data_IF_015713531239
#
_entry.id   IF_015713531239
#
_cell.length_a   1.000
_cell.length_b   1.000
_cell.length_c   1.000
_cell.angle_alpha   90.00
_cell.angle_beta   90.00
_cell.angle_gamma   90.00
#
_symmetry.space_group_name_H-M   'P 1'
#
loop_
_entity.id
_entity.type
_entity.pdbx_description
1 polymer ?
#
# COMPACT_ATOMS: atom_id res chain seq x y z
N UNK A 1 51.61 -29.14 -4.02
CA UNK A 1 50.61 -28.03 -5.09
C UNK A 1 48.96 -28.49 -4.48
N UNK A 2 48.61 -29.27 -4.69
CA UNK A 2 47.48 -30.07 -4.65
C UNK A 2 46.55 -29.74 -3.26
N UNK A 3 47.08 -29.68 -1.95
CA UNK A 3 46.64 -29.46 -0.93
C UNK A 3 46.21 -28.24 -0.88
N UNK A 4 46.43 -27.08 -1.68
CA UNK A 4 46.36 -25.21 -0.83
C UNK A 4 45.20 -25.49 -2.37
N UNK A 5 44.82 -26.19 -3.15
CA UNK A 5 43.48 -26.00 -3.89
C UNK A 5 42.44 -26.73 -3.95
N UNK A 6 42.49 -27.88 -2.53
CA UNK A 6 41.14 -28.37 -1.77
C UNK A 6 40.87 -27.31 -0.70
N UNK A 7 41.98 -26.47 -0.22
CA UNK A 7 41.79 -26.02 0.95
C UNK A 7 40.87 -24.25 0.57
N UNK A 8 41.71 -24.02 -1.02
CA UNK A 8 40.50 -22.61 -1.43
C UNK A 8 39.57 -22.93 -2.27
N UNK A 9 39.01 -24.54 -2.67
CA UNK A 9 37.64 -25.10 -3.57
C UNK A 9 36.70 -24.90 -2.11
N UNK A 10 37.07 -25.43 -0.73
CA UNK A 10 35.95 -25.85 0.42
C UNK A 10 35.77 -24.30 1.17
N UNK A 11 36.82 -23.08 0.74
CA UNK A 11 36.52 -21.51 1.22
C UNK A 11 35.60 -21.21 0.04
N UNK A 12 35.82 -21.17 -1.21
CA UNK A 12 34.70 -20.43 -2.07
C UNK A 12 33.24 -21.41 -1.68
N UNK A 13 32.97 -22.82 -1.51
CA UNK A 13 31.98 -23.51 -1.31
C UNK A 13 30.98 -22.91 0.06
N UNK A 14 32.00 -22.83 0.69
CA UNK A 14 31.31 -22.03 1.84
C UNK A 14 30.88 -20.60 2.09
N UNK A 15 31.19 -19.66 1.01
CA UNK A 15 31.08 -18.43 0.47
C UNK A 15 29.44 -18.50 -0.15
N UNK A 16 29.37 -19.45 -1.06
CA UNK A 16 28.29 -19.26 -1.65
C UNK A 16 26.57 -20.29 -1.16
N UNK A 17 26.78 -20.50 -0.25
CA UNK A 17 25.46 -20.46 0.97
C UNK A 17 25.60 -19.78 1.93
N UNK A 18 25.66 -18.57 1.80
CA UNK A 18 25.35 -17.36 2.80
C UNK A 18 24.51 -16.50 2.27
N UNK A 19 23.89 -17.00 0.33
CA UNK A 19 23.43 -15.85 -0.06
C UNK A 19 22.12 -16.36 -0.41
N UNK A 20 21.72 -17.93 -0.28
CA UNK A 20 20.36 -17.82 0.22
C UNK A 20 19.27 -17.82 0.86
N UNK A 21 19.21 -16.67 1.44
CA UNK A 21 18.10 -16.22 2.74
C UNK A 21 17.55 -15.95 1.55
N UNK A 22 16.23 -16.73 1.22
CA UNK A 22 15.30 -16.83 0.78
C UNK A 22 14.52 -16.06 1.52
N UNK A 23 14.50 -14.76 0.80
CA UNK A 23 13.21 -13.61 1.01
C UNK A 23 11.73 -13.80 0.72
N UNK A 24 11.56 -14.95 1.37
CA UNK A 24 10.04 -14.99 1.10
C UNK A 24 9.29 -13.78 1.75
N UNK A 25 8.96 -12.83 0.90
CA UNK A 25 8.27 -11.58 1.01
C UNK A 25 6.98 -12.26 1.60
N UNK A 26 6.45 -11.58 2.46
CA UNK A 26 5.08 -12.03 2.82
C UNK A 26 4.22 -11.17 2.90
N UNK A 27 3.26 -11.07 2.53
CA UNK A 27 2.03 -10.42 2.39
C UNK A 27 1.26 -10.16 3.76
N UNK A 28 0.92 -9.04 4.39
CA UNK A 28 -0.25 -8.67 5.76
C UNK A 28 -0.97 -7.90 5.01
N UNK A 29 -2.30 -8.44 5.10
CA UNK A 29 -3.75 -7.69 4.09
C UNK A 29 -4.57 -7.78 5.48
N UNK A 30 -5.33 -6.62 5.82
CA UNK A 30 -6.23 -6.18 6.92
C UNK A 30 -7.15 -4.96 6.68
N UNK A 31 -8.17 -4.89 7.09
CA UNK A 31 -9.69 -4.21 7.22
C UNK A 31 -9.64 -3.32 8.37
N UNK A 32 -9.42 -1.78 8.14
CA UNK A 32 -10.10 -0.98 9.38
C UNK A 32 -11.73 -0.79 8.78
N UNK A 33 -12.50 -1.06 9.98
CA UNK A 33 -13.61 -1.17 10.28
C UNK A 33 -14.38 -0.54 11.01
N UNK A 34 -15.21 0.61 10.74
CA UNK A 34 -16.21 1.17 11.93
C UNK A 34 -17.04 0.68 12.94
N UNK A 35 -17.69 -0.49 12.22
CA UNK A 35 -18.68 -1.64 12.94
C UNK A 35 -17.95 -3.09 12.36
N UNK A 36 -18.07 -4.18 13.31
CA UNK A 36 -17.53 -5.68 13.13
C UNK A 36 -19.08 -6.20 12.68
N UNK A 37 -19.93 -5.88 12.64
CA UNK A 37 -21.32 -6.28 12.15
C UNK A 37 -21.29 -6.73 10.61
N UNK A 38 -20.92 -5.42 10.21
CA UNK A 38 -20.85 -5.12 8.66
C UNK A 38 -19.77 -5.03 7.80
N UNK A 39 -19.12 -5.59 7.13
CA UNK A 39 -17.81 -5.45 6.25
C UNK A 39 -17.77 -4.55 5.62
N UNK A 40 -19.22 -3.91 5.04
CA UNK A 40 -19.17 -2.43 4.31
C UNK A 40 -19.07 -1.27 5.01
N UNK A 41 -18.79 -1.22 6.05
CA UNK A 41 -18.22 -0.15 7.17
C UNK A 41 -16.51 -0.03 7.06
N UNK A 42 -16.08 -0.15 6.12
CA UNK A 42 -14.75 -0.06 6.11
C UNK A 42 -13.79 1.38 6.09
N UNK A 43 -13.07 1.41 7.09
CA UNK A 43 -12.88 2.62 7.04
C UNK A 43 -11.76 3.58 5.64
N UNK A 44 -11.99 4.47 4.82
CA UNK A 44 -11.12 4.59 3.73
C UNK A 44 -10.14 5.52 4.03
N UNK A 45 -9.08 5.30 3.43
CA UNK A 45 -8.27 6.38 3.44
C UNK A 45 -7.14 6.43 4.71
N UNK A 46 -7.18 5.93 5.56
CA UNK A 46 -6.46 5.83 6.61
C UNK A 46 -4.62 5.57 6.31
N UNK A 47 -3.98 6.35 6.76
CA UNK A 47 -2.62 6.03 6.78
C UNK A 47 -2.39 5.29 7.73
N UNK A 48 -1.51 3.89 7.88
CA UNK A 48 -1.10 2.59 8.70
C UNK A 48 0.01 2.78 8.54
N UNK A 49 0.68 2.23 9.89
CA UNK A 49 2.30 2.23 10.18
C UNK A 49 2.03 0.93 10.62
N UNK A 50 3.32 0.35 10.44
CA UNK A 50 3.49 -0.70 10.99
C UNK A 50 5.10 -0.54 11.45
N UNK A 51 5.39 -0.90 12.80
CA UNK A 51 6.53 -0.35 13.71
C UNK A 51 6.71 -1.60 14.72
N UNK A 52 8.27 -1.84 15.01
CA UNK A 52 8.51 -2.25 16.02
C UNK A 52 9.21 -1.81 17.31
N UNK A 53 8.59 -2.29 18.19
CA UNK A 53 8.74 -1.37 19.43
C UNK A 53 10.92 -1.25 19.82
N UNK A 54 10.66 -0.20 19.74
CA UNK A 54 11.99 0.42 20.11
C UNK A 54 12.72 0.97 18.57
N UNK A 55 12.18 0.52 17.68
CA UNK A 55 12.76 1.06 16.22
C UNK A 55 12.34 2.55 15.97
N UNK A 56 13.03 3.14 15.82
CA UNK A 56 13.00 4.92 14.72
C UNK A 56 12.42 4.78 13.65
N UNK A 57 12.29 3.66 12.70
CA UNK A 57 11.50 3.77 11.63
C UNK A 57 10.67 2.92 11.69
N UNK A 58 9.48 2.79 11.17
CA UNK A 58 8.85 2.11 10.59
C UNK A 58 9.08 1.01 9.93
N UNK A 59 8.61 -0.37 9.83
CA UNK A 59 9.11 -0.89 9.13
C UNK A 59 8.45 -1.02 8.06
N UNK A 60 6.66 -0.57 7.54
CA UNK A 60 6.27 -0.08 6.27
C UNK A 60 5.38 0.71 7.00
N UNK A 61 4.60 1.74 5.62
CA UNK A 61 3.74 2.58 5.94
C UNK A 61 2.74 2.02 4.48
N UNK A 62 1.36 2.16 4.58
CA UNK A 62 0.53 1.75 3.62
C UNK A 62 -0.78 2.97 3.82
N UNK A 63 -1.40 2.99 3.13
CA UNK A 63 -2.77 3.73 3.34
C UNK A 63 -3.99 2.43 2.62
N UNK A 64 -5.25 2.72 3.41
CA UNK A 64 -6.13 1.66 3.30
C UNK A 64 -7.28 2.26 1.79
N UNK A 65 -7.81 1.90 0.88
CA UNK A 65 -8.40 1.58 0.03
C UNK A 65 -9.62 2.55 0.63
N UNK A 66 -10.53 2.51 -0.47
CA UNK A 66 -11.34 3.18 -0.41
C UNK A 66 -12.80 2.31 0.19
N UNK A 67 -12.49 0.96 0.83
CA UNK A 67 -13.47 0.05 1.73
C UNK A 67 -12.66 -0.41 2.51
N UNK A 68 -11.70 0.13 3.05
CA UNK A 68 -10.68 0.49 4.04
C UNK A 68 -9.86 -1.16 4.26
N UNK A 69 -9.54 -1.46 3.30
CA UNK A 69 -8.71 -2.47 3.25
C UNK A 69 -7.24 -2.27 2.94
N UNK A 70 -6.15 -3.03 3.45
CA UNK A 70 -5.11 -2.37 3.53
C UNK A 70 -4.20 -3.49 3.20
N UNK A 71 -2.48 -3.51 2.98
CA UNK A 71 -1.78 -4.46 2.42
C UNK A 71 -0.47 -4.00 2.58
N UNK A 72 0.67 -4.34 3.56
CA UNK A 72 1.95 -4.41 3.34
C UNK A 72 2.76 -5.44 2.75
N UNK A 73 3.97 -5.35 2.32
CA UNK A 73 4.51 -6.07 1.26
C UNK A 73 5.77 -6.07 2.07
N UNK A 74 6.78 -7.01 1.71
CA UNK A 74 8.21 -7.54 1.83
C UNK A 74 7.89 -7.45 3.73
N UNK A 75 7.35 -7.92 4.17
CA UNK A 75 7.19 -7.87 5.58
C UNK A 75 7.69 -9.48 6.22
N UNK A 76 8.87 -9.73 7.01
CA UNK A 76 9.32 -10.47 7.57
C UNK A 76 8.04 -11.37 8.71
N UNK A 77 8.12 -12.71 8.53
CA UNK A 77 7.20 -13.58 9.14
C UNK A 77 7.01 -13.00 11.06
N UNK A 78 8.18 -12.95 11.25
CA UNK A 78 8.30 -12.61 12.81
C UNK A 78 7.25 -11.59 13.46
N UNK A 79 6.93 -10.98 12.38
CA UNK A 79 6.51 -9.62 12.74
C UNK A 79 5.34 -10.10 13.61
N UNK A 80 4.73 -11.26 14.32
CA UNK A 80 3.93 -11.05 14.83
C UNK A 80 4.07 -10.65 16.73
N UNK A 81 5.08 -10.97 17.17
CA UNK A 81 5.47 -10.38 18.49
C UNK A 81 5.92 -9.73 18.93
N UNK A 82 6.23 -8.56 18.21
CA UNK A 82 7.33 -7.10 19.01
C UNK A 82 6.62 -6.10 17.96
N UNK A 83 5.05 -6.48 16.89
CA UNK A 83 5.01 -5.24 16.18
C UNK A 83 3.56 -4.55 16.21
N UNK A 84 3.82 -3.51 15.83
CA UNK A 84 2.55 -2.38 16.73
C UNK A 84 1.80 -2.35 15.26
N UNK A 85 0.38 -2.02 14.94
CA UNK A 85 -0.34 -1.66 14.06
C UNK A 85 -0.82 -0.01 14.61
N UNK A 86 -0.45 1.54 13.88
CA UNK A 86 -0.94 2.46 14.20
C UNK A 86 -1.89 3.20 12.88
N UNK A 87 -2.77 3.99 13.18
CA UNK A 87 -3.13 4.98 12.58
C UNK A 87 -2.94 5.87 12.86
N UNK A 88 -2.20 6.73 11.69
CA UNK A 88 -1.41 8.06 11.91
C UNK A 88 -2.64 9.27 11.29
N UNK A 89 -3.33 10.02 11.58
CA UNK A 89 -4.20 11.20 11.37
C UNK A 89 -3.11 12.35 11.48
N UNK A 90 -2.89 13.09 10.51
CA UNK A 90 -2.22 14.05 10.66
C UNK A 90 -0.47 13.78 11.23
N UNK A 91 -1.07 14.74 12.03
CA UNK A 91 0.78 14.20 13.05
C UNK A 91 0.86 13.68 14.21
N UNK A 92 -0.13 13.04 14.17
CA UNK A 92 -0.45 12.42 15.15
C UNK A 92 -0.61 10.70 15.33
N UNK A 93 -0.22 9.79 16.19
CA UNK A 93 -0.90 8.29 16.37
C UNK A 93 -2.36 8.21 17.04
N UNK A 94 -3.37 8.28 16.55
CA UNK A 94 -4.71 8.35 16.33
C UNK A 94 -4.83 6.90 17.37
N UNK A 95 -4.72 5.57 17.01
CA UNK A 95 -4.71 4.50 17.38
C UNK A 95 -4.08 3.50 17.01
N UNK A 96 -3.27 2.50 17.89
CA UNK A 96 -2.09 1.66 17.96
C UNK A 96 -2.83 -0.09 18.66
N UNK A 97 -2.57 -0.56 17.58
CA UNK A 97 -2.56 -2.17 18.13
C UNK A 97 -1.67 -3.56 18.04
N UNK A 98 -1.82 -4.05 18.86
CA UNK A 98 -0.54 -5.13 18.80
C UNK A 98 -1.00 -6.21 17.91
N UNK A 99 0.32 -6.37 16.71
CA UNK A 99 0.33 -7.46 16.19
C UNK A 99 -0.43 -8.71 16.52
N UNK A 100 -0.10 -9.29 17.28
CA UNK A 100 -0.63 -10.72 17.92
C UNK A 100 -2.08 -10.61 18.77
N UNK A 101 -2.68 -9.66 18.48
CA UNK A 101 -4.37 -9.49 19.12
C UNK A 101 -5.09 -10.13 17.71
N UNK A 102 -4.62 -9.99 16.63
CA UNK A 102 -5.15 -10.04 15.43
C UNK A 102 -4.78 -11.48 14.90
N UNK A 103 -3.99 -12.13 15.29
CA UNK A 103 -3.88 -12.97 14.75
C UNK A 103 -4.81 -14.63 15.27
N UNK A 104 -5.70 -14.52 14.44
CA UNK A 104 -6.41 -16.42 14.65
C UNK A 104 -4.96 -17.12 13.21
N UNK A 105 -4.65 -17.87 13.77
CA UNK A 105 -3.41 -19.10 13.15
C UNK A 105 -2.96 -18.43 12.10
N UNK A 106 -1.65 -18.79 11.30
CA UNK A 106 -1.62 -18.61 10.13
C UNK A 106 -1.73 -19.29 9.27
N UNK A 107 -2.72 -19.04 8.05
CA UNK A 107 -2.82 -20.23 6.93
C UNK A 107 -1.65 -20.10 6.79
N UNK A 108 -1.43 -21.46 6.07
CA UNK A 108 -0.22 -21.97 5.30
C UNK A 108 -0.07 -21.47 3.87
N UNK A 109 -0.10 -20.19 3.73
CA UNK A 109 -0.38 -19.35 2.60
C UNK A 109 0.22 -18.30 2.92
N UNK A 110 0.88 -17.75 3.59
CA UNK A 110 1.51 -16.62 3.90
C UNK A 110 0.69 -15.25 4.36
N UNK A 111 -0.59 -15.33 4.25
CA UNK A 111 -1.60 -14.22 4.59
C UNK A 111 -1.48 -14.34 5.87
N UNK A 112 -1.71 -13.14 6.47
CA UNK A 112 -1.88 -12.69 7.90
C UNK A 112 -3.20 -11.37 7.80
N UNK A 113 -4.39 -11.51 8.27
CA UNK A 113 -5.10 -11.20 8.21
C UNK A 113 -5.70 -9.84 9.40
N UNK A 114 -5.47 -8.96 9.28
CA UNK A 114 -5.29 -8.13 10.62
C UNK A 114 -6.49 -7.54 10.18
N UNK A 115 -7.39 -7.29 10.89
CA UNK A 115 -8.87 -6.80 11.46
C UNK A 115 -9.04 -6.09 12.54
N UNK A 116 -9.28 -4.64 12.30
CA UNK A 116 -9.09 -3.81 13.67
C UNK A 116 -10.20 -2.70 13.52
N UNK A 117 -11.16 -2.63 14.55
CA UNK A 117 -12.35 -1.69 14.48
C UNK A 117 -11.52 -0.07 15.13
N UNK A 118 -11.97 1.22 13.94
CA UNK A 118 -10.95 2.48 14.00
C UNK A 118 -12.68 3.03 13.06
N UNK A 119 -12.70 3.94 14.51
CA UNK A 119 -13.79 5.48 14.52
C UNK A 119 -13.08 6.85 14.42
N UNK A 120 -12.97 6.93 13.13
CA UNK A 120 -12.21 8.43 12.94
C UNK A 120 -13.06 10.10 13.45
N UNK A 121 -12.03 10.39 14.57
CA UNK A 121 -12.86 11.70 15.06
C UNK A 121 -13.43 12.66 13.70
N UNK A 122 -13.96 12.10 12.84
CA UNK A 122 -14.32 13.20 11.89
C UNK A 122 -13.91 13.36 10.57
N UNK A 123 -14.34 14.21 9.58
CA UNK A 123 -13.70 13.62 7.86
C UNK A 123 -12.44 14.20 8.13
N UNK A 124 -11.41 13.60 7.88
CA UNK A 124 -10.16 14.26 8.14
C UNK A 124 -9.23 14.65 6.30
N UNK A 125 -10.19 14.03 5.96
CA UNK A 125 -9.96 13.93 4.12
C UNK A 125 -10.81 15.05 3.14
N UNK A 126 -10.32 15.59 2.54
CA UNK A 126 -11.12 16.08 1.00
C UNK A 126 -11.54 14.88 0.03
N UNK A 127 -12.39 14.79 -0.85
CA UNK A 127 -12.54 14.03 -1.85
C UNK A 127 -12.66 14.59 -3.12
N UNK A 128 -12.50 14.76 -4.32
CA UNK A 128 -12.58 15.48 -5.38
C UNK A 128 -12.40 14.25 -6.65
N UNK A 129 -13.25 14.38 -7.44
CA UNK A 129 -13.70 13.46 -8.51
C UNK A 129 -13.25 13.86 -10.16
N UNK A 130 -12.09 13.29 -10.63
CA UNK A 130 -12.08 13.97 -12.10
C UNK A 130 -12.58 13.30 -13.17
N UNK A 131 -13.45 13.35 -14.00
CA UNK A 131 -13.72 12.27 -15.14
C UNK A 131 -12.73 13.10 -16.26
N UNK A 132 -12.02 12.09 -17.27
CA UNK A 132 -12.00 12.59 -18.29
C UNK A 132 -12.73 13.31 -19.25
N UNK A 133 -11.98 14.41 -20.43
CA UNK A 133 -13.01 14.99 -21.00
C UNK A 133 -12.79 13.71 -22.68
N UNK A 134 -13.35 13.78 -23.39
CA UNK A 134 -12.90 13.73 -25.08
C UNK A 134 -11.37 14.67 -25.48
N UNK A 135 -11.17 15.25 -24.78
CA UNK A 135 -10.21 16.05 -25.02
C UNK A 135 -8.55 16.09 -24.43
N UNK A 136 -9.40 15.62 -23.28
CA UNK A 136 -7.97 14.82 -22.28
C UNK A 136 -7.69 13.46 -22.87
N UNK A 137 -8.67 12.48 -23.63
CA UNK A 137 -8.40 11.02 -23.99
C UNK A 137 -6.96 11.07 -24.93
N UNK A 138 -6.39 11.68 -25.23
CA UNK A 138 -4.87 11.52 -26.05
C UNK A 138 -3.79 11.99 -25.24
N UNK A 139 -4.15 12.50 -23.82
CA UNK A 139 -3.12 13.03 -22.99
C UNK A 139 -2.26 11.64 -22.04
N UNK A 140 -1.48 11.61 -21.96
CA UNK A 140 -1.34 10.09 -20.68
C UNK A 140 -1.43 10.95 -19.46
N UNK A 141 -1.37 9.64 -18.85
CA UNK A 141 -2.53 9.67 -17.57
C UNK A 141 -1.50 10.77 -16.55
N UNK A 142 0.07 10.49 -16.86
CA UNK A 142 0.87 11.79 -15.95
C UNK A 142 0.98 13.10 -16.30
N UNK A 143 0.71 13.30 -17.39
CA UNK A 143 0.67 14.96 -17.82
C UNK A 143 -0.46 14.95 -17.75
N UNK A 144 -1.64 14.47 -17.77
CA UNK A 144 -2.83 14.72 -17.26
C UNK A 144 -3.22 15.60 -15.65
N UNK A 145 -2.67 14.65 -14.87
CA UNK A 145 -2.46 14.64 -13.66
C UNK A 145 -1.12 16.15 -13.11
N UNK A 146 -0.35 15.84 -13.95
CA UNK A 146 0.44 17.62 -13.60
C UNK A 146 -0.55 18.66 -13.87
N UNK A 147 -1.11 18.75 -14.75
CA UNK A 147 -2.06 19.64 -15.53
C UNK A 147 -2.91 19.94 -14.30
N UNK A 148 -3.86 18.84 -14.05
CA UNK A 148 -5.36 19.11 -13.18
C UNK A 148 -4.57 19.28 -11.69
N UNK A 149 -3.54 18.73 -11.30
CA UNK A 149 -3.31 19.02 -9.79
C UNK A 149 -2.14 19.49 -9.16
N UNK A 150 -1.39 19.97 -10.29
CA UNK A 150 -0.13 21.05 -10.04
C UNK A 150 1.04 19.93 -9.05
N UNK A 151 1.10 18.22 -9.77
CA UNK A 151 2.12 17.54 -9.19
C UNK A 151 3.52 17.88 -9.77
N UNK A 152 4.46 16.86 -9.31
CA UNK A 152 5.52 17.09 -9.61
C UNK A 152 5.69 15.56 -9.47
N UNK A 153 6.75 15.25 -10.40
CA UNK A 153 6.79 13.14 -10.44
C UNK A 153 8.40 13.39 -10.44
N UNK A 154 8.69 12.55 -9.41
CA UNK A 154 10.17 12.30 -9.02
C UNK A 154 10.31 10.98 -8.37
N UNK A 155 11.84 10.10 -8.80
CA UNK A 155 11.83 8.88 -8.48
C UNK A 155 10.37 7.67 -8.37
N UNK A 156 9.62 7.99 -9.23
CA UNK A 156 8.25 6.94 -9.15
C UNK A 156 7.07 7.63 -8.01
N UNK A 157 7.54 8.63 -7.65
CA UNK A 157 6.57 9.56 -6.65
C UNK A 157 5.75 10.32 -6.88
N UNK A 158 4.73 10.51 -6.95
CA UNK A 158 4.15 11.70 -7.02
C UNK A 158 4.08 12.78 -6.02
N UNK A 159 4.12 14.30 -6.26
CA UNK A 159 4.50 15.07 -5.06
C UNK A 159 3.20 15.91 -5.05
N UNK A 160 2.53 16.68 -4.53
CA UNK A 160 1.87 17.83 -5.03
C UNK A 160 2.95 19.02 -4.54
N UNK A 161 2.86 19.86 -5.61
CA UNK A 161 4.12 20.95 -5.55
C UNK A 161 4.13 22.03 -3.80
N UNK A 162 3.34 21.90 -3.23
CA UNK A 162 2.92 22.62 -1.88
C UNK A 162 3.59 21.53 -0.65
N UNK A 163 4.02 20.11 -0.91
CA UNK A 163 4.31 19.53 0.12
C UNK A 163 5.53 18.73 -0.54
N UNK A 164 6.23 18.13 0.62
CA UNK A 164 7.17 17.26 0.93
C UNK A 164 6.96 15.72 0.74
N UNK A 165 5.63 15.30 1.36
CA UNK A 165 4.90 13.96 1.45
C UNK A 165 4.42 13.81 -0.11
N UNK A 166 4.36 12.59 -0.63
CA UNK A 166 3.56 11.99 -1.80
C UNK A 166 2.27 11.69 -1.72
N UNK A 167 1.13 11.54 -2.83
CA UNK A 167 0.35 10.50 -3.16
C UNK A 167 0.78 9.37 -2.63
N UNK A 168 -0.13 8.53 -2.26
CA UNK A 168 -0.38 7.25 -2.68
C UNK A 168 -1.19 6.96 -3.69
N UNK A 169 -1.11 6.31 -4.74
CA UNK A 169 -1.63 5.78 -5.79
C UNK A 169 -2.04 4.24 -5.71
N UNK A 170 -3.35 4.04 -6.06
CA UNK A 170 -4.31 3.07 -6.12
C UNK A 170 -4.58 3.09 -7.70
N UNK A 171 -4.72 1.42 -8.34
CA UNK A 171 -5.36 1.47 -9.39
C UNK A 171 -6.35 0.31 -9.13
N UNK A 172 -7.81 0.77 -9.31
CA UNK A 172 -8.88 0.07 -9.48
C UNK A 172 -9.47 -0.60 -7.96
N UNK A 173 -9.08 0.68 -6.75
CA UNK A 173 -8.66 0.38 -5.59
C UNK A 173 -7.59 -0.83 -4.71
N UNK A 174 -6.72 -1.16 -5.98
CA UNK A 174 -5.36 -2.05 -5.60
C UNK A 174 -4.48 -0.98 -5.71
N UNK A 175 -3.45 -1.52 -4.55
CA UNK A 175 -2.32 -0.47 -4.46
C UNK A 175 -1.23 -1.16 -5.69
N UNK A 176 -0.63 0.09 -6.29
CA UNK A 176 0.34 -0.29 -7.17
C UNK A 176 1.19 -0.08 -6.72
N UNK A 177 2.07 -1.25 -7.19
CA UNK A 177 4.00 -1.70 -6.70
C UNK A 177 4.57 -1.03 -7.55
N UNK A 178 5.54 -0.33 -6.61
CA UNK A 178 6.46 0.89 -6.89
C UNK A 178 7.32 0.69 -8.23
N UNK A 179 7.66 -0.91 -8.83
CA UNK A 179 8.02 -1.25 -10.05
C UNK A 179 7.04 -0.75 -11.28
N UNK A 180 5.48 -0.92 -11.11
CA UNK A 180 4.54 -0.63 -12.01
C UNK A 180 4.11 0.92 -12.26
N UNK A 181 4.56 2.03 -10.93
CA UNK A 181 4.08 2.74 -11.51
C UNK A 181 4.47 3.94 -12.48
N UNK A 182 5.81 3.34 -12.42
CA UNK A 182 6.28 4.00 -14.04
C UNK A 182 5.55 4.09 -15.15
N UNK A 183 5.31 2.80 -15.47
CA UNK A 183 4.16 2.30 -16.72
C UNK A 183 2.81 2.56 -16.91
N UNK A 184 2.48 2.72 -15.51
CA UNK A 184 0.71 3.55 -15.83
C UNK A 184 0.85 4.43 -15.29
N UNK A 185 2.21 5.51 -14.59
CA UNK A 185 2.13 6.95 -15.40
C UNK A 185 2.25 7.33 -16.29
N UNK A 186 3.08 6.68 -17.13
CA UNK A 186 3.66 7.41 -18.33
C UNK A 186 3.37 6.80 -19.84
N UNK A 187 2.52 5.46 -19.70
CA UNK A 187 2.47 4.42 -20.93
C UNK A 187 0.51 4.72 -21.17
N UNK A 188 -0.09 5.03 -20.03
CA UNK A 188 -1.67 4.60 -20.07
C UNK A 188 -2.25 5.91 -20.48
N UNK A 189 -2.46 6.19 -21.55
CA UNK A 189 -3.64 6.88 -22.44
C UNK A 189 -4.87 7.66 -20.94
N UNK A 190 -5.04 8.29 -21.39
CA UNK A 190 -6.58 8.41 -20.63
C UNK A 190 -7.59 8.43 -21.20
N UNK A 191 -7.56 7.90 -22.29
CA UNK A 191 -8.91 7.10 -22.56
C UNK A 191 -9.24 5.93 -22.66
N UNK A 192 -8.38 5.06 -21.53
CA UNK A 192 -8.16 4.28 -20.74
C UNK A 192 -8.77 4.24 -19.22
N UNK A 193 -9.04 5.68 -19.19
CA UNK A 193 -9.45 5.78 -17.26
C UNK A 193 -10.96 6.32 -17.67
N UNK A 194 -11.56 5.92 -16.59
CA UNK A 194 -12.87 6.06 -16.58
C UNK A 194 -12.97 7.39 -15.31
N UNK A 195 -12.15 6.86 -14.36
CA UNK A 195 -12.37 8.23 -13.35
C UNK A 195 -11.12 8.08 -12.27
N UNK A 196 -10.73 9.57 -11.85
CA UNK A 196 -9.67 9.75 -10.46
C UNK A 196 -10.28 9.81 -9.74
N UNK A 197 -10.22 9.30 -8.46
CA UNK A 197 -10.77 10.13 -7.10
C UNK A 197 -9.41 10.30 -6.99
N UNK A 198 -9.52 11.58 -6.08
CA UNK A 198 -8.18 13.11 -5.32
C UNK A 198 -8.66 12.55 -4.13
N UNK A 199 -8.50 12.28 -3.02
CA UNK A 199 -7.98 12.35 -1.92
C UNK A 199 -7.11 13.10 -1.24
N UNK A 200 -6.97 14.52 -0.61
CA UNK A 200 -6.34 15.39 0.04
C UNK A 200 -6.81 15.30 1.58
N UNK A 201 -5.66 14.84 1.92
CA UNK A 201 -5.46 15.08 3.68
C UNK A 201 -5.56 16.53 3.95
N UNK A 202 -6.50 16.73 5.52
CA UNK A 202 -7.24 18.20 5.78
C UNK A 202 -5.91 19.31 6.39
N UNK A 203 -4.85 17.64 7.15
CA UNK A 203 -3.86 17.98 7.64
C UNK A 203 -2.76 16.29 7.09
N UNK A 204 -2.21 16.95 6.37
CA UNK A 204 -0.81 15.83 5.95
C UNK A 204 0.14 15.54 6.49
N UNK A 205 0.73 14.20 6.77
CA UNK A 205 1.36 13.84 7.88
C UNK A 205 2.50 13.63 6.85
N UNK A 206 3.81 12.69 7.99
CA UNK A 206 4.99 12.92 7.08
C UNK A 206 4.99 11.93 6.20
N UNK A 207 4.05 10.93 6.04
CA UNK A 207 4.04 9.76 4.97
C UNK A 207 3.71 10.18 3.55
N UNK A 208 2.23 11.06 3.74
CA UNK A 208 1.53 11.10 2.49
C UNK A 208 0.63 12.26 2.46
N UNK A 209 0.06 12.97 1.39
CA UNK A 209 -0.18 14.33 1.03
C UNK A 209 -2.09 13.85 1.08
N UNK A 210 -2.17 12.48 0.25
CA UNK A 210 -3.16 11.84 0.15
C UNK A 210 -2.92 10.79 -0.85
N UNK A 211 -4.38 10.41 -1.44
CA UNK A 211 -4.67 9.30 -1.87
C UNK A 211 -5.09 9.71 -3.39
N UNK A 212 -4.00 9.59 -4.98
CA UNK A 212 -5.08 9.37 -6.12
C UNK A 212 -5.80 7.70 -6.38
N UNK A 213 -6.53 7.51 -6.58
CA UNK A 213 -7.49 5.97 -6.77
C UNK A 213 -7.54 6.80 -8.42
N UNK A 214 -7.00 5.32 -8.97
CA UNK A 214 -7.00 5.78 -10.58
C UNK A 214 -7.98 4.32 -11.29
N UNK A 215 -9.22 4.78 -11.34
CA UNK A 215 -10.24 3.86 -12.03
C UNK A 215 -9.86 3.41 -13.67
N UNK A 216 -9.96 2.48 -13.99
CA UNK A 216 -9.64 2.14 -15.19
C UNK A 216 -10.89 1.51 -16.07
N UNK A 217 -11.08 1.83 -17.08
CA UNK A 217 -12.62 1.31 -18.58
C UNK A 217 -12.51 -0.40 -17.92
N UNK A 218 -11.50 -0.74 -17.72
CA UNK A 218 -11.13 -2.36 -17.28
C UNK A 218 -10.66 -2.90 -16.15
N UNK A 219 -11.30 -4.03 -15.81
CA UNK A 219 -11.17 -4.53 -14.89
C UNK A 219 -12.00 -4.48 -13.87
N UNK A 220 -12.57 -5.80 -13.04
CA UNK A 220 -12.85 -5.68 -11.86
C UNK A 220 -12.27 -4.75 -10.22
N UNK A 221 -13.14 -4.05 -9.93
CA UNK A 221 -13.13 -3.38 -8.63
C UNK A 221 -12.66 -4.76 -7.39
N UNK A 222 -11.62 -4.78 -6.67
CA UNK A 222 -11.80 -5.57 -5.16
C UNK A 222 -12.84 -5.39 -4.37
N UNK A 223 -13.50 -6.95 -4.61
CA UNK A 223 -14.56 -7.04 -3.12
C UNK A 223 -14.09 -7.13 -2.35
N UNK A 224 -14.96 -7.08 -1.22
CA UNK A 224 -14.76 -7.99 -0.11
C UNK A 224 -15.51 -9.17 -0.30
N UNK A 225 -14.99 -10.37 0.20
CA UNK A 225 -15.59 -11.71 0.03
C UNK A 225 -16.21 -11.64 1.80
N UNK A 226 -17.63 -11.50 1.60
CA UNK A 226 -17.92 -11.93 2.31
C UNK A 226 -18.26 -13.06 3.43
N UNK A 227 -18.24 -13.90 2.58
CA UNK A 227 -18.04 -15.27 3.23
C UNK A 227 -16.91 -15.48 4.40
N UNK A 228 -15.51 -15.30 3.40
CA UNK A 228 -13.89 -15.76 3.90
C UNK A 228 -13.57 -14.63 4.59
N UNK A 229 -14.36 -13.57 4.34
CA UNK A 229 -13.48 -12.64 4.81
C UNK A 229 -12.15 -11.97 4.39
N UNK A 230 -11.85 -12.06 3.14
CA UNK A 230 -10.73 -12.19 2.49
C UNK A 230 -10.79 -11.17 1.32
N UNK A 231 -9.79 -10.27 1.18
CA UNK A 231 -9.76 -9.45 -0.19
C UNK A 231 -9.50 -10.45 -1.42
N UNK A 232 -10.12 -10.66 -2.37
CA UNK A 232 -9.69 -11.04 -3.94
C UNK A 232 -9.36 -9.57 -4.51
N UNK A 233 -8.30 -9.65 -4.96
CA UNK A 233 -7.22 -8.83 -5.59
C UNK A 233 -7.51 -8.62 -6.63
N UNK A 234 -8.05 -8.14 -8.10
CA UNK A 234 -8.05 -8.89 -8.99
C UNK A 234 -6.51 -8.93 -9.85
N UNK A 235 -6.41 -10.50 -9.94
CA UNK A 235 -5.02 -10.79 -10.79
C UNK A 235 -5.06 -9.93 -11.70
N UNK A 236 -3.91 -8.74 -12.08
CA UNK A 236 -3.83 -8.21 -13.30
C UNK A 236 -2.64 -9.06 -14.04
N UNK A 237 -3.53 -9.39 -15.44
CA UNK A 237 -3.00 -10.62 -16.07
C UNK A 237 -2.00 -10.32 -17.18
#
# INVERSE_FOLDING_TARGET
>A
MRFKFILFLLLTLKSVSVFSQENTDYWYDGVAYTDSTELTSGVPYLTIVLSKEGDQMPKAVTVSNSLGAFSFYGVPMDIFKDYTISVIEGNRNAASYLCNKFIEKPSFVGNINAHFKYIPIGKTYSETILTPTKEDAKLLLLDYLKKKLELEYEDRVLFPKASDAPYKVFANNAEIPDEKIDMILQQVPMEMIKQITVVKYNTPNKYFSGVLNIRFTFGDEPTVDKETRLFSLPRIK
#
